data_IF_464981044720
#
_entry.id   IF_464981044720
#
_cell.length_a   1.000
_cell.length_b   1.000
_cell.length_c   1.000
_cell.angle_alpha   90.00
_cell.angle_beta   90.00
_cell.angle_gamma   90.00
#
_symmetry.space_group_name_H-M   'P 1'
#
loop_
_entity.id
_entity.type
_entity.pdbx_description
1 polymer ?
#
# COMPACT_ATOMS: atom_id res chain seq x y z
N UNK A 1 0.28 0.89 30.04
CA UNK A 1 0.55 1.97 28.99
C UNK A 1 1.65 1.76 28.58
N UNK A 2 2.13 0.36 27.86
CA UNK A 2 3.45 0.19 27.06
C UNK A 2 3.38 -0.41 25.65
N UNK A 3 1.55 -1.39 25.42
CA UNK A 3 1.39 -1.86 24.39
C UNK A 3 1.45 -0.57 23.00
N UNK A 4 0.78 0.24 23.44
CA UNK A 4 0.88 1.45 22.08
C UNK A 4 2.30 2.03 21.53
N UNK A 5 2.78 2.14 22.57
CA UNK A 5 4.14 2.73 22.26
C UNK A 5 5.11 1.91 21.19
N UNK A 6 5.09 0.27 21.50
CA UNK A 6 5.95 -0.35 21.39
C UNK A 6 4.84 -0.79 19.53
N UNK A 7 3.74 -0.46 19.26
CA UNK A 7 2.78 -0.74 17.98
C UNK A 7 3.20 0.20 17.66
N UNK A 8 3.03 1.78 18.02
CA UNK A 8 3.98 2.95 17.10
C UNK A 8 5.04 2.55 16.65
N UNK A 9 5.91 2.55 17.02
CA UNK A 9 7.29 1.86 16.58
C UNK A 9 7.17 0.94 15.60
N UNK A 10 7.07 -0.21 16.17
CA UNK A 10 7.07 -1.16 14.71
C UNK A 10 6.11 -0.02 13.65
N UNK A 11 5.04 0.43 13.69
CA UNK A 11 4.14 0.92 12.39
C UNK A 11 5.30 2.06 11.72
N UNK A 12 6.13 2.84 12.70
CA UNK A 12 6.90 4.36 12.07
C UNK A 12 7.93 3.38 11.19
N UNK A 13 8.47 2.44 11.86
CA UNK A 13 10.12 1.78 11.21
C UNK A 13 9.37 0.92 10.01
N UNK A 14 8.03 0.25 10.08
CA UNK A 14 7.56 -0.18 9.14
C UNK A 14 7.02 0.43 7.77
N UNK A 15 6.76 1.91 8.10
CA UNK A 15 6.34 2.75 6.78
C UNK A 15 7.42 3.42 6.59
N UNK A 16 8.62 3.36 7.37
CA UNK A 16 9.97 4.18 6.84
C UNK A 16 10.55 3.46 5.80
N UNK A 17 10.48 2.14 6.12
CA UNK A 17 10.96 0.95 5.28
C UNK A 17 10.25 1.31 4.13
N UNK A 18 8.73 1.50 3.61
CA UNK A 18 8.02 1.87 2.66
C UNK A 18 8.71 3.30 1.86
N UNK A 19 9.04 4.53 2.74
CA UNK A 19 9.02 5.74 2.25
C UNK A 19 10.49 5.70 1.40
N UNK A 20 11.29 4.22 2.37
CA UNK A 20 12.74 4.35 1.80
C UNK A 20 13.23 4.01 0.46
N UNK A 21 11.93 3.07 0.06
CA UNK A 21 11.93 2.76 -0.68
C UNK A 21 11.62 2.98 -2.51
N UNK A 22 10.52 4.39 -2.46
CA UNK A 22 10.43 5.74 -3.12
C UNK A 22 10.26 6.93 -2.24
N UNK A 23 11.24 7.44 -2.76
CA UNK A 23 11.66 8.78 -2.39
C UNK A 23 10.57 9.78 -3.13
N UNK A 24 10.11 11.00 -2.50
CA UNK A 24 10.03 12.13 -3.59
C UNK A 24 10.82 12.43 -4.91
N UNK A 25 11.98 11.97 -4.50
CA UNK A 25 12.73 12.63 -5.82
C UNK A 25 12.91 11.48 -7.20
N UNK A 26 12.65 10.00 -6.62
CA UNK A 26 12.09 9.38 -7.47
C UNK A 26 10.87 9.46 -8.79
N UNK A 27 9.62 10.21 -7.95
CA UNK A 27 8.92 11.30 -8.60
C UNK A 27 9.25 11.98 -9.57
N UNK A 28 9.90 13.07 -8.91
CA UNK A 28 10.34 13.78 -9.75
C UNK A 28 11.38 13.83 -11.20
N UNK A 29 12.15 12.33 -10.41
CA UNK A 29 13.28 11.63 -11.60
C UNK A 29 11.98 11.37 -12.58
N UNK A 30 11.26 11.06 -12.15
CA UNK A 30 10.57 9.64 -13.57
C UNK A 30 9.92 11.04 -14.77
N UNK A 31 10.74 10.34 -15.57
CA UNK A 31 10.60 11.16 -16.94
C UNK A 31 9.12 11.09 -17.74
N UNK A 32 8.85 10.50 -17.42
CA UNK A 32 6.72 10.18 -18.12
C UNK A 32 5.59 9.71 -16.72
N UNK A 33 4.35 9.65 -17.57
CA UNK A 33 3.51 9.28 -16.37
C UNK A 33 3.42 8.10 -16.00
N UNK A 34 3.85 7.44 -16.98
CA UNK A 34 4.03 5.42 -17.06
C UNK A 34 4.98 5.42 -15.97
N UNK A 35 5.62 5.66 -15.75
CA UNK A 35 7.17 5.76 -14.73
C UNK A 35 6.76 6.22 -12.90
N UNK A 36 5.63 7.43 -13.02
CA UNK A 36 5.50 8.16 -11.74
C UNK A 36 4.23 6.74 -11.61
N UNK A 37 3.51 6.43 -12.27
CA UNK A 37 2.29 5.34 -12.45
C UNK A 37 2.80 4.23 -11.63
N UNK A 38 3.99 3.39 -12.30
CA UNK A 38 4.60 2.64 -11.62
C UNK A 38 4.99 2.65 -10.47
N UNK A 39 5.43 4.07 -9.85
CA UNK A 39 5.96 4.18 -8.56
C UNK A 39 4.74 3.37 -7.37
N UNK A 40 3.86 4.85 -8.06
CA UNK A 40 2.38 4.44 -6.78
C UNK A 40 2.16 3.09 -7.21
N UNK A 41 2.17 2.15 -8.13
CA UNK A 41 1.61 0.69 -7.81
C UNK A 41 2.37 0.42 -7.03
N UNK A 42 4.04 0.54 -7.43
CA UNK A 42 5.13 -0.18 -6.27
C UNK A 42 4.08 0.03 -4.88
N UNK A 43 4.32 1.60 -4.54
CA UNK A 43 3.80 1.78 -3.49
C UNK A 43 2.31 0.86 -2.67
N UNK A 44 1.25 1.11 -3.52
CA UNK A 44 -0.06 0.56 -2.89
C UNK A 44 0.23 -1.05 -3.05
N UNK A 45 0.99 -1.54 -3.50
CA UNK A 45 1.41 -2.82 -3.30
C UNK A 45 2.40 -3.32 -1.77
N UNK A 46 3.42 -2.41 -1.29
CA UNK A 46 3.50 -1.91 -0.25
C UNK A 46 2.94 -2.42 0.91
N UNK A 47 1.74 -1.25 1.14
CA UNK A 47 0.74 -0.70 1.60
C UNK A 47 -0.03 -1.63 1.77
N UNK A 48 -0.26 -2.56 0.65
CA UNK A 48 -1.16 -3.59 0.35
C UNK A 48 -1.31 -5.05 1.61
N UNK A 49 0.42 -5.57 1.52
CA UNK A 49 1.49 -6.14 2.35
C UNK A 49 1.14 -5.79 3.91
N UNK A 50 1.00 -4.25 4.09
CA UNK A 50 1.12 -4.04 5.33
C UNK A 50 -0.55 -3.81 5.90
N UNK A 51 -1.71 -3.89 5.07
CA UNK A 51 -2.95 -4.08 5.58
C UNK A 51 -3.50 -5.27 5.92
N UNK A 52 -2.60 -6.55 5.16
CA UNK A 52 -2.44 -7.88 5.33
C UNK A 52 -1.87 -8.03 6.81
N UNK A 53 -0.39 -7.86 6.71
CA UNK A 53 -0.08 -7.95 8.08
C UNK A 53 -0.86 -7.38 9.32
N UNK A 54 -1.41 -6.22 9.23
CA UNK A 54 -2.45 -5.57 10.34
C UNK A 54 -3.36 -6.28 10.89
N UNK A 55 -4.46 -7.09 9.29
CA UNK A 55 -5.28 -7.79 9.78
C UNK A 55 -5.20 -8.91 10.18
N UNK A 56 -3.45 -9.92 9.80
CA UNK A 56 -3.43 -10.96 10.50
C UNK A 56 -3.23 -10.64 12.00
N UNK A 57 -2.60 -9.57 12.59
CA UNK A 57 -2.93 -9.26 14.02
C UNK A 57 -3.75 -8.64 14.62
N UNK A 58 -4.59 -8.92 14.13
CA UNK A 58 -6.34 -8.68 14.65
C UNK A 58 -6.37 -6.76 14.55
N UNK A 59 -5.54 -6.28 13.98
CA UNK A 59 -5.10 -4.54 13.97
C UNK A 59 -6.36 -3.77 12.87
N UNK A 60 -7.16 -4.51 12.78
CA UNK A 60 -8.69 -4.10 11.73
C UNK A 60 -8.67 -2.69 11.38
N UNK A 61 -8.56 -1.50 12.32
CA UNK A 61 -8.72 -0.39 12.04
C UNK A 61 -7.21 0.31 11.09
N UNK A 62 -6.03 -0.47 11.38
CA UNK A 62 -4.80 -0.04 11.00
C UNK A 62 -4.88 -0.70 9.41
N UNK A 63 -5.08 -1.62 9.34
CA UNK A 63 -5.04 -2.55 8.07
C UNK A 63 -6.10 -1.96 7.11
N UNK A 64 -7.54 -1.56 7.72
CA UNK A 64 -8.07 -0.72 6.52
C UNK A 64 -7.51 0.80 6.30
N UNK A 65 -6.83 1.65 7.20
CA UNK A 65 -6.01 2.89 6.75
C UNK A 65 -5.35 2.18 5.48
N UNK A 66 -4.03 1.45 5.79
CA UNK A 66 -3.45 0.64 4.65
C UNK A 66 -4.13 0.31 3.11
N UNK A 67 -5.24 -0.19 3.67
CA UNK A 67 -6.11 -0.73 1.82
C UNK A 67 -6.83 0.68 1.41
N UNK A 68 -6.84 1.44 2.57
CA UNK A 68 -7.66 3.10 1.82
C UNK A 68 -6.54 3.66 1.07
N UNK A 69 -5.21 3.73 1.39
CA UNK A 69 -4.30 4.03 1.06
C UNK A 69 -3.42 3.18 -0.57
N UNK A 70 -3.37 2.15 -0.29
CA UNK A 70 -3.41 1.40 -1.26
C UNK A 70 -4.41 1.79 -2.61
N UNK A 71 -5.96 1.53 -2.27
CA UNK A 71 -6.60 2.06 -2.93
C UNK A 71 -6.51 3.40 -4.01
N UNK A 72 -6.22 4.34 -2.92
CA UNK A 72 -6.13 5.86 -3.63
C UNK A 72 -4.85 6.11 -5.14
N UNK A 73 -3.47 4.90 -3.90
CA UNK A 73 -2.43 4.85 -5.01
C UNK A 73 -2.94 4.35 -6.15
N UNK A 74 -3.44 3.44 -6.31
CA UNK A 74 -4.21 3.07 -7.44
C UNK A 74 -5.24 3.59 -8.55
N UNK A 75 -5.74 4.67 -8.03
CA UNK A 75 -6.84 5.43 -8.40
C UNK A 75 -8.15 4.67 -8.56
N UNK A 76 -8.16 3.61 -7.88
CA UNK A 76 -9.36 2.73 -7.72
C UNK A 76 -11.02 3.56 -7.59
N UNK A 77 -11.61 3.81 -7.79
CA UNK A 77 -13.25 4.56 -7.20
C UNK A 77 -13.59 3.79 -6.25
N UNK A 78 -13.23 1.98 -5.59
CA UNK A 78 -13.45 1.70 -4.95
C UNK A 78 -12.85 2.42 -3.24
N UNK A 79 -13.55 2.89 -2.51
CA UNK A 79 -13.06 3.06 -1.45
C UNK A 79 -13.08 2.18 -0.27
N UNK A 80 -12.50 1.39 0.33
CA UNK A 80 -12.75 -0.18 1.34
C UNK A 80 -13.19 0.86 2.80
N UNK A 81 -14.36 -0.30 3.00
CA UNK A 81 -15.22 -0.09 4.20
C UNK A 81 -14.86 -0.98 5.50
N UNK A 82 -14.12 -2.45 4.56
CA UNK A 82 -13.70 -3.59 5.39
C UNK A 82 -12.90 -4.18 4.65
N UNK A 83 -12.59 -5.14 5.82
CA UNK A 83 -11.19 -6.28 5.40
C UNK A 83 -11.81 -6.91 4.22
N UNK A 84 -13.07 -7.27 3.78
CA UNK A 84 -13.28 -8.16 2.71
C UNK A 84 -13.02 -7.35 1.53
N UNK A 85 -12.88 -5.90 1.47
CA UNK A 85 -12.48 -5.29 0.24
C UNK A 85 -10.87 -5.33 0.18
N UNK A 86 -10.28 -6.05 0.70
CA UNK A 86 -8.87 -6.27 0.61
C UNK A 86 -8.30 -7.31 -0.08
N UNK A 87 -9.55 -8.27 -0.72
CA UNK A 87 -9.67 -9.14 -1.84
C UNK A 87 -9.74 -8.29 -3.16
N UNK A 88 -10.31 -7.50 -3.12
CA UNK A 88 -10.95 -6.55 -4.35
C UNK A 88 -9.60 -6.09 -4.59
N UNK A 89 -8.79 -5.69 -3.92
CA UNK A 89 -7.68 -4.62 -3.99
C UNK A 89 -6.27 -5.58 -4.37
N UNK A 90 -6.69 -7.04 -3.68
CA UNK A 90 -5.49 -7.92 -4.42
C UNK A 90 -5.94 -8.22 -5.42
N UNK A 91 -6.79 -8.24 -6.27
CA UNK A 91 -7.37 -9.19 -7.75
C UNK A 91 -7.16 -7.24 -8.44
N UNK A 92 -6.95 -6.65 -8.05
CA UNK A 92 -6.69 -5.43 -8.71
C UNK A 92 -5.20 -5.10 -9.37
N UNK A 93 -4.54 -5.38 -7.71
CA UNK A 93 -2.97 -5.54 -7.90
C UNK A 93 -2.46 -6.89 -8.89
N UNK A 94 -2.92 -7.88 -8.42
CA UNK A 94 -2.55 -9.30 -9.14
C UNK A 94 -2.66 -8.28 -11.23
N UNK A 95 -3.97 -8.29 -11.22
CA UNK A 95 -4.80 -7.68 -12.71
C UNK A 95 -2.81 -6.25 -13.18
N UNK A 96 -2.78 -6.13 -12.51
CA UNK A 96 -2.28 -4.46 -12.89
C UNK A 96 -0.52 -5.42 -12.76
N UNK A 97 0.27 -6.26 -12.11
CA UNK A 97 0.96 -7.50 -12.36
C UNK A 97 1.14 -8.02 -13.58
N UNK A 98 0.06 -8.55 -13.61
CA UNK A 98 -0.32 -9.59 -15.52
C UNK A 98 -0.14 -8.40 -16.51
N UNK A 99 -0.41 -7.33 -16.69
CA UNK A 99 -0.58 -6.42 -17.35
C UNK A 99 1.36 -5.83 -17.36
N UNK A 100 1.63 -5.70 -16.59
CA UNK A 100 3.39 -5.41 -16.52
C UNK A 100 3.88 -6.30 -17.00
N UNK A 101 3.76 -7.92 -16.99
CA UNK A 101 4.34 -8.95 -17.49
C UNK A 101 3.91 -9.13 -18.99
N UNK A 102 3.17 -8.54 -19.24
CA UNK A 102 2.87 -8.76 -20.96
C UNK A 102 3.28 -7.56 -21.93
N UNK A 103 3.71 -6.65 -21.29
CA UNK A 103 4.17 -5.74 -21.98
C UNK A 103 5.88 -5.56 -21.83
#
# INVERSE_FOLDING_TARGET
MKKNNFIFSQFYRTFSRIARKVREEDFCAAESYAARDALCRYLAAEAYGLAQKFAEEEEEKISLQYMKLAAKLLGLSLRPKKLCDLEEIKRALDRLKAEKASS
#
